data_IF_007478884929
#
_entry.id   IF_007478884929
#
_cell.length_a   1.000
_cell.length_b   1.000
_cell.length_c   1.000
_cell.angle_alpha   90.00
_cell.angle_beta   90.00
_cell.angle_gamma   90.00
#
_symmetry.space_group_name_H-M   'P 1'
#
loop_
_entity.id
_entity.type
_entity.pdbx_description
1 polymer ?
#
# COMPACT_ATOMS: atom_id res chain seq x y z
N UNK A 1 14.12 20.98 -4.10
CA UNK A 1 15.34 22.10 -4.40
C UNK A 1 15.95 21.72 -5.93
N UNK A 2 15.27 22.65 -6.67
CA UNK A 2 15.96 22.50 -7.92
C UNK A 2 17.53 22.66 -8.43
N UNK A 3 18.06 21.68 -9.03
CA UNK A 3 19.81 21.84 -9.18
C UNK A 3 19.19 22.16 -10.89
N UNK A 4 20.44 23.19 -11.37
CA UNK A 4 20.67 23.31 -12.58
C UNK A 4 21.73 22.09 -13.29
N UNK A 5 21.18 21.33 -14.43
CA UNK A 5 22.20 20.76 -14.74
C UNK A 5 23.02 20.94 -15.91
N UNK A 6 24.31 20.72 -16.19
CA UNK A 6 25.28 21.58 -16.92
C UNK A 6 25.19 20.38 -18.66
N UNK A 7 24.54 20.65 -19.26
CA UNK A 7 24.46 19.63 -20.88
C UNK A 7 25.13 20.48 -21.65
N UNK A 8 26.34 19.87 -22.38
CA UNK A 8 27.00 20.29 -23.69
C UNK A 8 25.89 19.96 -25.11
N UNK A 9 25.96 20.68 -25.75
CA UNK A 9 24.86 20.68 -27.00
C UNK A 9 25.39 19.22 -28.05
N UNK A 10 24.42 18.59 -28.10
CA UNK A 10 24.67 17.43 -29.24
C UNK A 10 24.39 18.03 -30.91
N UNK A 11 25.04 17.28 -32.03
CA UNK A 11 24.84 17.47 -33.12
C UNK A 11 23.62 18.20 -33.56
N UNK A 12 23.53 18.77 -34.81
CA UNK A 12 22.04 19.03 -35.26
C UNK A 12 21.42 18.25 -36.37
N UNK A 13 22.10 16.67 -35.99
CA UNK A 13 21.24 15.86 -36.98
C UNK A 13 20.35 14.77 -36.67
N UNK A 14 20.16 14.81 -34.82
CA UNK A 14 18.95 14.21 -34.55
C UNK A 14 18.65 14.94 -33.00
N UNK A 15 17.15 14.63 -33.34
CA UNK A 15 16.33 15.10 -32.03
C UNK A 15 17.13 14.54 -30.35
N UNK A 16 17.69 15.44 -29.92
CA UNK A 16 18.04 14.91 -28.38
C UNK A 16 17.07 16.01 -27.32
N UNK A 17 17.15 15.68 -25.98
CA UNK A 17 16.70 16.09 -24.98
C UNK A 17 17.36 17.12 -24.26
N UNK A 18 17.32 17.97 -23.42
CA UNK A 18 18.30 18.76 -22.40
C UNK A 18 17.30 18.45 -21.06
N UNK A 19 17.89 17.74 -20.47
CA UNK A 19 17.73 18.16 -18.98
C UNK A 19 17.75 19.53 -18.45
N UNK A 20 16.94 20.45 -18.22
CA UNK A 20 16.89 21.70 -18.01
C UNK A 20 17.04 21.55 -16.14
N UNK A 21 16.12 21.33 -15.37
CA UNK A 21 16.43 21.08 -13.92
C UNK A 21 16.12 19.42 -13.06
N UNK A 22 17.35 19.66 -12.43
CA UNK A 22 16.88 18.18 -11.54
C UNK A 22 16.26 18.62 -10.28
N UNK A 23 15.03 18.07 -10.11
CA UNK A 23 14.27 18.02 -8.53
C UNK A 23 15.16 16.60 -7.73
N UNK A 24 15.29 17.59 -6.42
CA UNK A 24 16.28 16.83 -5.62
C UNK A 24 14.94 17.39 -3.89
N UNK A 25 14.55 15.72 -3.48
CA UNK A 25 13.86 16.01 -2.65
C UNK A 25 14.64 16.17 -1.02
N UNK A 26 14.10 16.65 -0.08
CA UNK A 26 14.68 17.34 1.14
C UNK A 26 13.90 16.81 2.17
N UNK A 27 13.01 16.39 2.13
CA UNK A 27 12.24 16.19 3.44
C UNK A 27 10.91 14.95 2.84
N UNK A 28 10.40 14.38 3.66
CA UNK A 28 9.15 13.63 3.85
C UNK A 28 8.53 13.88 5.24
N UNK A 29 6.68 14.05 5.48
CA UNK A 29 6.32 13.33 6.41
C UNK A 29 5.71 11.76 6.00
N UNK A 30 5.57 11.08 6.86
CA UNK A 30 4.54 9.88 6.40
C UNK A 30 3.77 10.11 8.36
N UNK A 31 2.59 9.64 8.09
CA UNK A 31 1.74 8.98 8.71
C UNK A 31 1.39 7.39 8.95
N UNK A 32 0.96 6.85 9.87
CA UNK A 32 0.28 4.92 9.35
C UNK A 32 -0.80 4.96 10.65
N UNK A 33 -1.45 4.54 9.99
CA UNK A 33 -2.42 4.38 10.82
C UNK A 33 -3.08 2.86 11.21
N UNK A 34 -3.79 2.21 12.10
CA UNK A 34 -4.57 0.95 12.26
C UNK A 34 -5.36 1.28 11.65
N UNK A 35 -6.55 -0.12 11.33
CA UNK A 35 -8.01 -0.09 10.81
C UNK A 35 -8.76 0.88 11.61
N UNK A 36 -8.72 1.28 12.78
CA UNK A 36 -9.37 2.21 13.31
C UNK A 36 -9.19 3.71 13.05
N UNK A 37 -8.52 3.90 12.00
CA UNK A 37 -7.60 5.17 11.55
C UNK A 37 -6.97 6.17 12.50
N UNK A 38 -6.46 5.19 14.04
CA UNK A 38 -5.43 5.77 14.78
C UNK A 38 -4.30 5.85 14.38
N UNK A 39 -3.66 6.97 14.67
CA UNK A 39 -1.97 7.14 14.02
C UNK A 39 -1.05 6.04 15.16
N UNK A 40 -0.71 5.17 14.91
CA UNK A 40 0.15 4.23 15.36
C UNK A 40 1.47 4.59 15.21
N UNK A 41 2.11 5.71 13.86
CA UNK A 41 3.33 6.06 14.31
C UNK A 41 3.15 7.34 13.00
N UNK A 42 4.33 8.11 13.20
CA UNK A 42 3.94 9.29 13.00
C UNK A 42 5.83 9.44 12.87
N UNK A 43 6.09 10.36 11.45
CA UNK A 43 7.38 10.65 11.19
C UNK A 43 7.78 12.34 10.14
N UNK A 44 8.70 13.41 10.66
CA UNK A 44 8.99 14.41 9.92
C UNK A 44 10.38 14.20 9.89
N UNK A 45 11.46 13.80 8.48
CA UNK A 45 12.38 14.09 8.40
C UNK A 45 13.08 14.96 7.28
N UNK A 46 13.71 15.65 7.08
CA UNK A 46 14.49 16.78 7.14
C UNK A 46 16.17 16.86 6.74
N UNK A 47 16.62 16.16 5.62
CA UNK A 47 17.89 15.60 5.73
C UNK A 47 18.51 14.91 4.76
N UNK A 48 19.92 14.38 4.31
CA UNK A 48 20.66 13.51 3.35
C UNK A 48 19.82 12.59 2.95
N UNK A 49 19.49 12.45 1.68
CA UNK A 49 18.61 10.96 0.89
C UNK A 49 17.52 10.14 1.89
N UNK A 50 16.63 11.70 1.59
CA UNK A 50 15.28 11.62 2.16
C UNK A 50 14.13 10.28 1.55
N UNK A 51 14.41 9.78 0.07
CA UNK A 51 14.02 9.29 -0.24
C UNK A 51 14.23 7.62 0.30
N UNK A 52 15.53 7.28 0.40
CA UNK A 52 15.90 6.22 0.78
C UNK A 52 15.75 5.75 2.15
N UNK A 53 15.43 7.02 3.05
CA UNK A 53 15.37 6.87 4.42
C UNK A 53 13.52 6.81 4.76
N UNK A 54 12.72 7.62 3.67
CA UNK A 54 11.75 6.90 3.72
C UNK A 54 11.24 5.37 3.30
N UNK A 55 11.92 5.35 2.27
CA UNK A 55 11.45 3.89 1.63
C UNK A 55 12.18 2.56 2.77
N UNK A 56 13.85 2.88 3.47
CA UNK A 56 13.88 2.17 4.38
C UNK A 56 13.13 2.05 5.50
N UNK A 57 12.38 3.08 6.05
CA UNK A 57 11.29 3.16 7.26
C UNK A 57 10.30 2.61 7.02
N UNK A 58 9.91 2.72 5.92
CA UNK A 58 8.48 1.81 5.14
C UNK A 58 8.55 0.87 5.29
N UNK A 59 9.44 -0.03 4.87
CA UNK A 59 10.64 -1.27 5.04
C UNK A 59 9.97 -1.72 6.46
N UNK A 60 11.12 -1.01 7.26
CA UNK A 60 11.06 -1.33 8.72
C UNK A 60 9.31 -1.51 9.12
N UNK A 61 8.37 -0.68 9.11
CA UNK A 61 7.14 -0.82 9.63
C UNK A 61 6.60 -1.32 9.04
N UNK A 62 6.85 -2.11 7.73
CA UNK A 62 6.00 -2.93 7.31
C UNK A 62 6.42 -4.26 7.64
N UNK A 63 7.42 -4.47 7.92
CA UNK A 63 7.92 -5.65 8.63
C UNK A 63 7.26 -6.21 10.14
N UNK A 64 7.50 -4.94 10.96
CA UNK A 64 7.01 -4.97 12.11
C UNK A 64 4.94 -5.18 11.95
N UNK A 65 4.55 -4.79 10.88
CA UNK A 65 2.83 -5.11 10.97
C UNK A 65 2.71 -6.29 10.02
N UNK A 66 3.40 -6.71 9.62
CA UNK A 66 3.38 -7.93 8.83
C UNK A 66 3.48 -9.10 9.98
N UNK A 67 4.66 -8.96 10.99
CA UNK A 67 4.84 -9.75 11.96
C UNK A 67 3.71 -9.93 12.61
N UNK A 68 3.14 -8.56 13.40
CA UNK A 68 1.52 -9.04 14.10
C UNK A 68 0.58 -9.39 13.03
N UNK A 69 0.50 -8.74 12.20
CA UNK A 69 -0.85 -9.79 11.05
C UNK A 69 -0.91 -11.01 11.31
N UNK A 70 0.88 -11.95 10.98
CA UNK A 70 0.61 -12.83 10.88
C UNK A 70 0.78 -14.20 12.21
N UNK A 71 0.62 -13.45 13.24
CA UNK A 71 0.67 -14.01 14.63
C UNK A 71 -0.83 -15.15 14.17
N UNK A 72 -0.36 -16.52 14.79
CA UNK A 72 -1.79 -17.31 14.98
C UNK A 72 -2.01 -17.32 16.40
N UNK A 73 -3.06 -16.47 16.36
CA UNK A 73 -3.95 -16.64 17.95
C UNK A 73 -5.03 -17.61 17.96
N UNK A 74 -5.15 -18.08 19.83
CA UNK A 74 -5.97 -19.05 19.73
C UNK A 74 -7.22 -18.84 19.57
N UNK A 75 -7.93 -19.31 18.71
CA UNK A 75 -9.82 -19.13 18.74
C UNK A 75 -9.95 -19.16 19.41
N UNK A 76 -10.83 -17.90 20.04
CA UNK A 76 -11.92 -18.25 20.99
C UNK A 76 -13.39 -18.51 20.70
N UNK A 77 -13.75 -20.13 21.06
CA UNK A 77 -14.95 -20.51 20.38
C UNK A 77 -16.13 -19.74 21.74
N UNK A 78 -16.73 -18.89 21.20
CA UNK A 78 -18.42 -18.97 21.43
C UNK A 78 -18.99 -19.25 20.36
N UNK A 79 -19.48 -20.35 21.06
CA UNK A 79 -20.46 -21.24 20.72
C UNK A 79 -21.67 -20.67 20.22
N UNK A 80 -22.14 -19.20 20.63
CA UNK A 80 -23.10 -18.23 20.01
C UNK A 80 -23.14 -18.04 18.86
N UNK A 81 -22.56 -18.28 17.77
CA UNK A 81 -22.42 -17.66 16.81
C UNK A 81 -23.18 -17.40 15.89
N UNK A 82 -23.88 -16.40 15.37
CA UNK A 82 -24.92 -16.07 14.63
C UNK A 82 -25.05 -16.26 12.96
N UNK A 83 -24.24 -17.49 12.54
CA UNK A 83 -23.84 -17.24 11.20
C UNK A 83 -24.25 -18.27 10.66
N UNK A 84 -24.92 -18.02 9.44
CA UNK A 84 -26.07 -19.22 9.07
C UNK A 84 -25.08 -20.16 8.40
N UNK A 85 -25.27 -21.45 9.51
CA UNK A 85 -24.75 -23.00 9.23
C UNK A 85 -24.96 -23.94 7.63
N UNK A 86 -25.99 -23.15 6.63
CA UNK A 86 -26.64 -23.52 5.65
C UNK A 86 -25.36 -23.19 4.48
N UNK A 87 -24.33 -22.00 4.52
CA UNK A 87 -23.47 -21.63 3.59
C UNK A 87 -22.23 -21.36 3.96
N UNK A 88 -21.65 -21.50 2.93
CA UNK A 88 -20.14 -21.17 2.95
C UNK A 88 -19.56 -19.19 2.91
N UNK A 89 -19.33 -18.89 4.26
CA UNK A 89 -19.25 -17.37 4.04
C UNK A 89 -17.87 -16.66 3.10
N UNK A 90 -17.50 -17.34 2.45
CA UNK A 90 -16.28 -17.03 1.35
C UNK A 90 -17.18 -16.97 0.02
N UNK A 91 -17.74 -17.73 -0.44
CA UNK A 91 -18.36 -17.87 -1.63
C UNK A 91 -19.89 -18.02 -2.00
N UNK A 92 -20.27 -17.68 -0.74
CA UNK A 92 -22.08 -17.23 -0.51
C UNK A 92 -22.95 -18.78 -1.04
N UNK A 93 -22.52 -19.85 -0.95
CA UNK A 93 -22.81 -20.74 -1.88
C UNK A 93 -23.39 -22.14 -0.02
N UNK A 94 -24.11 -22.94 -0.48
CA UNK A 94 -24.55 -23.94 0.51
C UNK A 94 -23.75 -24.96 0.43
N UNK A 95 -23.46 -25.41 1.71
CA UNK A 95 -23.08 -26.94 1.74
C UNK A 95 -23.79 -27.96 1.17
N UNK A 96 -22.77 -28.82 0.39
CA UNK A 96 -23.37 -30.00 -0.08
C UNK A 96 -22.91 -31.09 0.91
N UNK A 97 -23.66 -32.25 0.60
CA UNK A 97 -23.68 -33.33 1.34
C UNK A 97 -22.41 -34.09 1.36
N UNK A 98 -21.76 -33.94 2.42
CA UNK A 98 -19.80 -34.61 2.13
C UNK A 98 -19.08 -33.96 2.08
N UNK A 99 -18.84 -32.46 2.04
CA UNK A 99 -17.97 -31.26 2.16
C UNK A 99 -17.98 -30.85 3.87
N UNK A 100 -16.68 -31.04 3.75
CA UNK A 100 -16.00 -30.45 4.79
C UNK A 100 -16.28 -28.92 5.36
N UNK A 101 -17.04 -28.70 6.54
CA UNK A 101 -17.08 -27.12 7.11
C UNK A 101 -15.93 -27.29 7.83
N UNK A 102 -15.19 -25.88 7.87
CA UNK A 102 -13.95 -25.46 8.63
C UNK A 102 -14.66 -24.08 9.46
N UNK A 103 -14.00 -24.01 10.54
CA UNK A 103 -14.61 -22.32 11.37
C UNK A 103 -13.52 -21.78 10.82
N UNK A 104 -13.96 -20.52 9.93
CA UNK A 104 -13.46 -19.57 9.89
C UNK A 104 -13.27 -18.16 10.55
N UNK A 105 -11.62 -17.77 11.19
CA UNK A 105 -11.35 -16.57 12.14
C UNK A 105 -10.99 -15.74 11.58
N UNK A 106 -11.01 -14.58 12.24
CA UNK A 106 -10.10 -13.45 12.02
C UNK A 106 -9.18 -13.18 12.78
N UNK A 107 -7.77 -13.44 12.24
CA UNK A 107 -6.21 -13.53 12.63
C UNK A 107 -6.44 -11.96 13.86
N UNK A 108 -6.90 -11.25 13.76
CA UNK A 108 -6.60 -10.25 14.44
C UNK A 108 -7.99 -10.04 15.56
N UNK A 109 -8.99 -10.43 15.56
CA UNK A 109 -10.00 -10.39 16.62
C UNK A 109 -9.82 -11.59 17.32
N UNK A 110 -9.43 -12.95 17.10
CA UNK A 110 -9.87 -14.14 17.19
C UNK A 110 -11.02 -14.69 17.26
N UNK A 111 -12.19 -13.63 16.56
CA UNK A 111 -13.58 -14.19 16.56
C UNK A 111 -13.66 -14.83 14.93
N UNK A 112 -14.06 -16.11 15.32
CA UNK A 112 -15.15 -16.86 14.36
C UNK A 112 -16.08 -15.84 13.55
N UNK A 113 -15.59 -15.74 12.00
CA UNK A 113 -16.55 -15.05 11.11
C UNK A 113 -17.54 -16.11 10.52
N UNK A 114 -17.37 -17.24 10.68
CA UNK A 114 -18.60 -18.32 9.99
C UNK A 114 -18.10 -19.34 9.46
N UNK A 115 -19.05 -20.16 8.84
CA UNK A 115 -18.49 -21.27 8.53
C UNK A 115 -18.19 -21.36 6.79
N UNK A 116 -16.81 -22.10 6.64
CA UNK A 116 -16.63 -22.01 5.05
C UNK A 116 -16.27 -23.57 4.43
N UNK A 117 -16.03 -23.85 3.35
CA UNK A 117 -15.93 -24.74 2.75
C UNK A 117 -14.05 -24.87 3.25
N UNK A 118 -13.86 -25.89 3.50
CA UNK A 118 -12.16 -26.24 3.53
C UNK A 118 -11.33 -25.69 2.03
N UNK A 119 -11.51 -26.26 0.88
CA UNK A 119 -10.93 -25.86 -0.34
C UNK A 119 -11.19 -24.30 -0.13
N UNK A 120 -12.10 -23.55 -0.03
CA UNK A 120 -12.68 -22.13 -0.05
C UNK A 120 -11.63 -21.52 1.50
N UNK A 121 -11.46 -22.08 2.29
CA UNK A 121 -10.97 -21.11 3.75
C UNK A 121 -9.22 -21.60 3.39
N UNK A 122 -8.53 -22.70 2.80
CA UNK A 122 -7.44 -22.57 2.72
C UNK A 122 -6.71 -21.90 1.10
N UNK A 123 -7.94 -21.73 0.36
CA UNK A 123 -7.33 -21.24 -1.05
C UNK A 123 -7.47 -19.35 -0.69
N UNK A 124 -8.58 -19.06 0.70
CA UNK A 124 -8.74 -17.83 0.76
C UNK A 124 -7.29 -17.48 1.00
N UNK A 125 -6.38 -17.01 0.97
CA UNK A 125 -5.12 -16.88 1.08
C UNK A 125 -5.68 -14.66 1.43
N UNK A 126 -5.35 -14.14 2.33
CA UNK A 126 -5.46 -12.71 2.56
C UNK A 126 -4.39 -12.50 1.77
N UNK A 127 -4.43 -11.74 0.49
CA UNK A 127 -3.11 -10.92 0.06
C UNK A 127 -2.64 -9.91 1.19
N UNK A 128 -1.90 -10.24 2.08
CA UNK A 128 -1.61 -8.12 2.96
C UNK A 128 -0.85 -8.17 2.39
N UNK A 129 -1.17 -6.50 1.59
CA UNK A 129 -0.52 -5.30 1.47
C UNK A 129 -0.66 -4.45 1.97
N UNK A 130 0.18 -3.70 2.29
CA UNK A 130 0.24 -2.30 3.31
C UNK A 130 0.28 -1.37 2.36
N UNK A 131 -1.12 -0.88 1.70
CA UNK A 131 -1.25 0.31 1.23
C UNK A 131 -0.32 1.87 1.59
N UNK A 132 0.06 2.01 0.81
CA UNK A 132 1.26 3.28 1.30
C UNK A 132 0.50 4.89 -0.11
N UNK A 133 -0.33 5.54 0.53
CA UNK A 133 -1.25 6.53 -0.13
C UNK A 133 -0.08 7.90 -0.49
N UNK A 134 0.16 8.57 -1.56
CA UNK A 134 0.59 9.37 -1.81
C UNK A 134 0.12 9.83 -2.78
N UNK A 135 -0.72 11.51 -2.46
CA UNK A 135 -2.00 12.55 -3.08
C UNK A 135 -0.84 12.98 -4.52
N UNK A 136 -1.64 12.62 -5.41
CA UNK A 136 -1.08 12.92 -7.02
C UNK A 136 0.15 12.25 -7.63
N UNK A 137 0.90 11.00 -7.06
CA UNK A 137 1.82 10.97 -7.10
C UNK A 137 2.11 9.87 -8.61
N UNK A 138 0.92 9.78 -9.33
CA UNK A 138 1.06 9.03 -10.41
C UNK A 138 2.16 9.81 -11.40
N UNK A 139 1.47 11.50 -11.23
CA UNK A 139 2.75 12.05 -12.08
C UNK A 139 3.68 13.24 -11.65
N UNK A 140 4.06 12.48 -10.40
CA UNK A 140 5.29 13.65 -10.06
C UNK A 140 6.38 12.20 -8.81
N UNK A 141 5.94 12.02 -7.82
CA UNK A 141 7.10 10.86 -6.95
C UNK A 141 6.89 10.01 -6.93
N UNK A 142 6.19 9.19 -7.57
CA UNK A 142 6.35 8.09 -8.65
C UNK A 142 7.80 7.86 -8.75
N UNK A 143 8.22 8.54 -10.01
CA UNK A 143 9.30 8.68 -10.83
C UNK A 143 10.56 8.62 -9.76
N UNK A 144 10.15 9.86 -8.63
CA UNK A 144 11.22 10.23 -7.86
C UNK A 144 11.24 9.09 -6.92
N UNK A 145 10.92 8.09 -6.19
CA UNK A 145 10.90 7.39 -5.63
C UNK A 145 11.59 5.94 -5.98
N UNK A 146 10.88 5.38 -7.34
CA UNK A 146 11.46 4.64 -8.20
C UNK A 146 12.99 5.27 -8.93
N UNK A 147 13.04 6.35 -8.69
CA UNK A 147 15.08 6.36 -9.50
C UNK A 147 15.76 6.42 -8.27
N UNK A 148 15.54 6.93 -7.04
CA UNK A 148 15.99 6.57 -6.10
C UNK A 148 15.71 5.35 -5.10
N UNK A 149 15.36 4.10 -5.70
CA UNK A 149 15.12 3.10 -5.30
C UNK A 149 16.56 2.59 -4.42
N UNK A 150 17.03 1.67 -3.66
CA UNK A 150 18.55 1.18 -3.02
C UNK A 150 18.00 -0.12 -3.80
N UNK A 151 19.71 -0.09 -4.07
CA UNK A 151 19.33 -1.85 -4.99
C UNK A 151 19.08 -2.89 -3.55
N UNK A 152 18.60 -3.57 -4.27
CA UNK A 152 18.37 -4.90 -3.88
C UNK A 152 17.18 -4.64 -2.45
N UNK A 153 16.62 -3.45 -2.52
CA UNK A 153 15.24 -3.09 -1.69
C UNK A 153 14.52 -3.74 -1.85
N UNK A 154 14.06 -4.50 -3.06
CA UNK A 154 12.82 -5.16 -2.64
C UNK A 154 13.18 -6.58 -3.55
N UNK A 155 12.54 -8.03 -3.46
CA UNK A 155 13.09 -9.06 -4.26
C UNK A 155 11.51 -8.98 -4.88
N UNK A 156 9.97 -8.35 -4.83
CA UNK A 156 9.16 -8.24 -5.97
C UNK A 156 9.02 -7.09 -6.03
N UNK A 157 8.89 -6.61 -7.39
CA UNK A 157 9.00 -5.24 -8.03
C UNK A 157 7.61 -5.75 -8.82
N UNK A 158 6.32 -5.33 -8.49
CA UNK A 158 5.75 -5.14 -9.76
C UNK A 158 4.95 -3.40 -9.76
N UNK A 159 5.18 -2.91 -11.42
CA UNK A 159 4.73 -1.38 -11.81
C UNK A 159 3.88 -1.36 -12.99
N UNK A 160 2.50 -0.82 -12.12
CA UNK A 160 1.79 -0.93 -12.95
C UNK A 160 1.71 0.70 -13.93
N UNK A 161 2.54 1.29 -15.07
CA UNK A 161 2.59 2.39 -15.95
C UNK A 161 1.32 2.37 -16.58
N UNK A 162 0.82 3.84 -16.56
CA UNK A 162 0.09 4.26 -17.69
C UNK A 162 0.74 4.55 -19.24
N UNK A 163 1.87 4.89 -18.74
CA UNK A 163 3.11 5.49 -20.07
C UNK A 163 4.33 5.50 -19.29
N UNK A 164 5.87 6.14 -19.60
CA UNK A 164 6.88 6.16 -19.23
C UNK A 164 6.75 7.72 -18.01
N UNK A 165 5.98 8.50 -18.44
CA UNK A 165 5.56 9.82 -17.66
C UNK A 165 4.93 9.74 -16.19
N UNK A 166 4.00 8.44 -16.10
CA UNK A 166 2.50 8.39 -15.51
C UNK A 166 2.66 7.00 -15.13
N UNK A 167 2.78 6.68 -13.31
CA UNK A 167 3.09 5.80 -12.76
C UNK A 167 1.62 5.66 -12.31
N UNK A 168 0.83 4.75 -11.98
CA UNK A 168 -0.64 4.88 -11.37
C UNK A 168 -0.18 3.52 -9.79
N UNK A 169 0.73 2.47 -10.03
CA UNK A 169 0.54 1.79 -9.24
C UNK A 169 1.97 0.89 -9.31
N UNK A 170 2.97 0.91 -7.73
CA UNK A 170 4.17 -0.33 -8.18
C UNK A 170 3.93 -0.44 -6.45
N UNK A 171 4.61 -2.01 -6.57
CA UNK A 171 4.47 -2.75 -5.39
C UNK A 171 6.01 -2.64 -5.03
N UNK A 172 6.57 -2.74 -3.85
CA UNK A 172 8.10 -3.09 -3.66
C UNK A 172 7.77 -4.32 -2.65
N UNK A 173 7.92 -4.97 -2.79
CA UNK A 173 7.54 -6.44 -0.90
C UNK A 173 5.89 -6.60 -1.14
N UNK A 174 5.24 -6.29 -0.03
CA UNK A 174 4.22 -5.93 0.79
C UNK A 174 3.81 -4.71 0.40
N UNK A 175 4.42 -3.63 0.78
CA UNK A 175 4.16 -1.66 0.42
C UNK A 175 3.53 -1.58 -1.37
N UNK A 176 2.22 -1.16 -1.13
CA UNK A 176 1.63 -1.06 -2.19
C UNK A 176 1.55 0.28 -2.53
N UNK A 177 2.09 1.21 -3.49
CA UNK A 177 2.12 2.79 -3.18
C UNK A 177 1.03 3.04 -4.21
N UNK A 178 -0.24 3.26 -4.03
CA UNK A 178 -1.10 4.36 -4.71
C UNK A 178 -1.73 5.41 -4.39
N UNK A 179 -1.77 6.44 -5.62
CA UNK A 179 -1.98 7.49 -5.86
C UNK A 179 -3.63 7.69 -5.54
N UNK A 180 -4.00 8.45 -4.50
CA UNK A 180 -5.33 8.84 -3.76
C UNK A 180 -5.84 9.62 -5.21
N UNK A 181 -5.32 10.70 -5.89
CA UNK A 181 -6.19 11.24 -6.87
C UNK A 181 -7.22 10.56 -7.73
N UNK A 182 -6.88 8.77 -8.23
CA UNK A 182 -7.25 8.17 -8.81
C UNK A 182 -8.68 8.07 -7.94
N UNK A 183 -8.82 7.90 -7.12
CA UNK A 183 -10.19 8.12 -6.11
C UNK A 183 -10.73 9.37 -5.82
N UNK A 184 -10.04 10.55 -6.14
CA UNK A 184 -10.35 11.71 -5.01
C UNK A 184 -9.62 12.74 -6.30
N UNK A 185 -10.81 13.00 -7.12
CA UNK A 185 -9.93 13.55 -8.42
C UNK A 185 -10.17 15.58 -7.90
N UNK A 186 -9.33 15.90 -7.23
CA UNK A 186 -9.49 16.97 -6.85
C UNK A 186 -8.60 17.17 -5.87
N UNK A 187 -7.76 19.02 -6.17
CA UNK A 187 -6.52 18.94 -5.21
C UNK A 187 -6.45 18.61 -3.75
N UNK A 188 -5.99 18.54 -2.68
CA UNK A 188 -5.91 18.32 -0.99
C UNK A 188 -6.76 19.79 -0.71
N UNK A 189 -6.78 20.94 -1.15
CA UNK A 189 -7.17 21.99 -1.00
C UNK A 189 -8.40 22.59 -0.85
N UNK A 190 -9.10 21.51 -1.85
CA UNK A 190 -10.90 21.70 -2.92
C UNK A 190 -11.15 20.27 -1.76
N UNK A 191 -10.52 19.29 -0.89
CA UNK A 191 -10.67 17.96 -0.13
C UNK A 191 -10.71 18.45 0.67
N UNK A 192 -9.78 19.29 1.34
CA UNK A 192 -10.09 19.89 3.31
C UNK A 192 -11.19 20.75 2.86
N UNK A 193 -11.23 21.72 1.97
CA UNK A 193 -12.90 22.30 1.90
C UNK A 193 -14.09 21.60 1.88
N UNK A 194 -14.12 20.57 1.46
CA UNK A 194 -14.85 19.49 1.50
C UNK A 194 -15.20 18.30 2.29
N UNK A 195 -14.52 18.70 3.54
CA UNK A 195 -14.70 18.01 4.62
C UNK A 195 -15.57 18.95 6.02
N UNK A 196 -16.65 18.21 6.14
CA UNK A 196 -17.68 18.77 7.02
C UNK A 196 -16.80 18.63 8.36
N UNK A 197 -16.70 19.99 9.31
CA UNK A 197 -16.10 19.57 10.72
C UNK A 197 -16.53 18.45 11.32
N UNK A 198 -16.01 17.39 12.13
CA UNK A 198 -16.70 16.48 12.97
C UNK A 198 -17.30 17.69 14.29
N UNK A 199 -17.92 17.47 14.47
CA UNK A 199 -18.77 17.72 15.73
C UNK A 199 -18.44 17.42 17.04
#
# INVERSE_FOLDING_TARGET
>A
MLKKVSTAAPGPSSSHFYCIEKHEPISYAMLVTNQDDEIIFHQYYAGPQPVENFLMKAKEISLELIKQLTIVSKIEIKDESPYDPSRCVICNKLFQRGEFKVRRHEHHQNATTGLAHQVCNILYRKTFFIPVIIHNSKNYDSHLLLKNLPSKFAEDITIVPVNLERITMFTLDDLKFLDSYQFLDASLDTLINSIKPQL
#
